data_IF_449353809986
#
_entry.id   IF_449353809986
#
_cell.length_a   1.000
_cell.length_b   1.000
_cell.length_c   1.000
_cell.angle_alpha   90.00
_cell.angle_beta   90.00
_cell.angle_gamma   90.00
#
_symmetry.space_group_name_H-M   'P 1'
#
loop_
_entity.id
_entity.type
_entity.pdbx_description
1 polymer ?
#
# COMPACT_ATOMS: atom_id res chain seq x y z
N UNK A 1 84.79 -12.16 -27.98
CA UNK A 1 83.84 -11.46 -28.79
C UNK A 1 82.47 -11.35 -28.55
N UNK A 2 81.70 -10.08 -28.49
CA UNK A 2 79.78 -9.89 -28.46
C UNK A 2 79.76 -10.50 -27.29
N UNK A 3 79.39 -9.70 -25.79
CA UNK A 3 78.00 -9.08 -26.07
C UNK A 3 76.39 -9.83 -26.03
N UNK A 4 75.88 -10.22 -25.09
CA UNK A 4 74.53 -9.72 -24.81
C UNK A 4 74.02 -10.14 -22.87
N UNK A 5 73.72 -8.76 -22.51
CA UNK A 5 73.19 -8.45 -21.64
C UNK A 5 71.60 -8.80 -21.38
N UNK A 6 71.33 -8.49 -20.06
CA UNK A 6 69.79 -8.24 -19.46
C UNK A 6 68.91 -9.60 -19.57
N UNK A 7 68.86 -10.15 -18.08
CA UNK A 7 67.95 -9.89 -16.84
C UNK A 7 66.54 -10.04 -17.09
N UNK A 8 66.23 -10.79 -16.08
CA UNK A 8 64.89 -10.63 -15.17
C UNK A 8 63.83 -9.88 -15.37
N UNK A 9 62.73 -10.10 -15.86
CA UNK A 9 61.26 -9.26 -15.75
C UNK A 9 61.22 -9.63 -14.72
N UNK A 10 60.64 -8.68 -13.44
CA UNK A 10 59.71 -9.26 -12.97
C UNK A 10 58.48 -8.50 -13.12
N UNK A 11 57.67 -9.38 -12.63
CA UNK A 11 56.08 -8.60 -13.06
C UNK A 11 55.66 -7.76 -11.54
N UNK A 12 56.14 -6.78 -11.68
CA UNK A 12 55.39 -5.72 -11.00
C UNK A 12 53.35 -5.51 -11.06
N UNK A 13 52.48 -6.52 -9.90
CA UNK A 13 51.20 -6.22 -10.13
C UNK A 13 50.99 -4.86 -9.13
N UNK A 14 50.82 -3.65 -9.68
CA UNK A 14 50.15 -3.02 -9.55
C UNK A 14 48.88 -3.13 -8.92
N UNK A 15 48.18 -3.02 -7.68
CA UNK A 15 47.37 -3.08 -6.92
C UNK A 15 46.30 -2.08 -7.32
N UNK A 16 45.59 -2.13 -8.48
CA UNK A 16 44.62 -0.43 -8.56
C UNK A 16 43.52 -1.50 -7.63
N UNK A 17 43.29 -0.53 -6.44
CA UNK A 17 42.32 -0.78 -5.49
C UNK A 17 41.37 0.26 -5.95
N UNK A 18 40.59 -0.41 -7.09
CA UNK A 18 39.63 1.08 -7.39
C UNK A 18 38.14 0.96 -6.51
N UNK A 19 38.10 1.76 -5.55
CA UNK A 19 36.85 2.31 -4.92
C UNK A 19 36.23 2.07 -5.90
N UNK A 20 35.47 1.44 -5.95
CA UNK A 20 33.84 0.97 -6.79
C UNK A 20 32.87 2.36 -6.06
N UNK A 21 32.94 2.35 -7.51
CA UNK A 21 31.44 3.79 -7.10
C UNK A 21 30.25 2.70 -6.19
N UNK A 22 29.51 3.49 -5.25
CA UNK A 22 28.26 3.02 -4.95
C UNK A 22 27.42 2.98 -6.04
N UNK A 23 27.01 1.24 -6.47
CA UNK A 23 26.17 1.32 -8.15
C UNK A 23 24.58 1.80 -6.99
N UNK A 24 24.02 3.17 -7.13
CA UNK A 24 22.77 3.35 -6.89
C UNK A 24 22.07 2.24 -7.74
N UNK A 25 21.37 1.17 -6.54
CA UNK A 25 20.90 0.28 -7.39
C UNK A 25 19.63 0.46 -7.81
N UNK A 26 19.42 1.22 -9.26
CA UNK A 26 18.34 1.50 -9.87
C UNK A 26 16.95 0.08 -9.92
N UNK A 27 16.17 0.57 -9.71
CA UNK A 27 14.96 -0.47 -9.73
C UNK A 27 15.02 -0.87 -11.32
N UNK A 28 14.86 -2.21 -10.98
CA UNK A 28 15.21 -3.19 -12.42
C UNK A 28 13.88 -2.72 -13.52
N UNK A 29 12.62 -2.31 -12.65
CA UNK A 29 11.13 -2.09 -13.33
C UNK A 29 10.75 -0.54 -13.15
N UNK A 30 10.57 0.20 -14.21
CA UNK A 30 9.57 1.33 -14.44
C UNK A 30 8.34 0.46 -13.64
N UNK A 31 7.80 -0.36 -13.54
CA UNK A 31 6.59 -0.59 -13.05
C UNK A 31 5.74 0.45 -11.87
N UNK A 32 6.77 1.09 -10.98
CA UNK A 32 6.51 1.86 -9.70
C UNK A 32 5.51 2.95 -10.39
N UNK A 33 5.86 3.23 -12.03
CA UNK A 33 5.80 4.72 -12.56
C UNK A 33 4.42 4.97 -13.09
N UNK A 34 3.98 3.33 -13.47
CA UNK A 34 2.73 2.74 -14.54
C UNK A 34 1.03 3.72 -13.76
N UNK A 35 1.31 3.09 -11.97
CA UNK A 35 -0.23 3.40 -11.37
C UNK A 35 -0.26 5.29 -11.72
N UNK A 36 1.04 6.00 -11.39
CA UNK A 36 0.87 7.24 -11.81
C UNK A 36 0.87 8.36 -12.70
N UNK A 37 1.25 7.51 -14.00
CA UNK A 37 0.92 7.32 -14.79
C UNK A 37 0.17 7.50 -15.81
N UNK A 38 -1.01 5.92 -15.26
CA UNK A 38 -2.40 5.81 -15.54
C UNK A 38 -3.42 7.08 -15.09
N UNK A 39 -3.27 6.82 -13.85
CA UNK A 39 -4.34 8.05 -13.16
C UNK A 39 -3.91 9.32 -13.82
N UNK A 40 -2.72 9.65 -13.89
CA UNK A 40 -2.37 11.58 -14.80
C UNK A 40 -2.80 11.48 -15.73
N UNK A 41 -2.95 10.71 -16.79
CA UNK A 41 -3.61 10.66 -18.23
C UNK A 41 -4.69 10.47 -18.22
N UNK A 42 -5.84 9.40 -17.07
CA UNK A 42 -7.21 9.49 -17.25
C UNK A 42 -7.50 10.45 -16.53
N UNK A 43 -6.88 11.59 -15.64
CA UNK A 43 -7.67 12.63 -14.98
C UNK A 43 -7.36 13.20 -16.25
N UNK A 44 -6.69 13.80 -17.03
CA UNK A 44 -6.43 14.25 -18.46
C UNK A 44 -7.29 14.43 -20.00
N UNK A 45 -8.21 12.91 -19.55
CA UNK A 45 -8.63 12.47 -20.36
C UNK A 45 -8.11 11.46 -21.73
N UNK A 46 -6.97 11.38 -21.49
CA UNK A 46 -6.03 11.31 -22.25
C UNK A 46 -6.16 9.58 -22.24
N UNK A 47 -7.12 8.79 -22.25
CA UNK A 47 -7.67 7.30 -22.17
C UNK A 47 -6.71 6.44 -23.10
N UNK A 48 -6.57 6.64 -24.17
CA UNK A 48 -5.37 5.87 -24.94
C UNK A 48 -4.48 5.48 -24.28
N UNK A 49 -3.76 6.87 -23.72
CA UNK A 49 -2.10 6.94 -23.26
C UNK A 49 -2.05 6.41 -22.08
N UNK A 50 -3.24 6.78 -21.17
CA UNK A 50 -3.30 6.19 -19.72
C UNK A 50 -3.46 4.52 -19.82
N UNK A 51 -4.13 3.99 -21.41
CA UNK A 51 -4.33 2.35 -21.22
C UNK A 51 -3.16 1.92 -21.99
N UNK A 52 -2.51 2.59 -23.28
CA UNK A 52 -0.96 2.08 -23.46
C UNK A 52 -0.16 2.38 -22.41
N UNK A 53 0.14 2.99 -21.31
CA UNK A 53 0.81 3.02 -20.36
C UNK A 53 1.08 2.15 -19.24
N UNK A 54 -0.13 1.63 -18.70
CA UNK A 54 -0.36 -0.22 -17.90
C UNK A 54 -0.12 -1.22 -19.37
N UNK A 55 -0.22 -1.23 -20.29
CA UNK A 55 0.52 -2.34 -21.80
C UNK A 55 -0.17 -3.41 -20.82
N UNK A 56 0.81 -4.07 -20.72
CA UNK A 56 1.30 -5.36 -20.04
C UNK A 56 1.45 -6.09 -18.23
N UNK A 57 1.21 -4.84 -17.35
CA UNK A 57 1.15 -4.35 -16.60
C UNK A 57 1.47 -5.35 -15.11
N UNK A 58 -0.57 -6.06 -15.60
CA UNK A 58 -0.92 -6.73 -14.61
C UNK A 58 -0.08 -8.13 -15.40
N UNK A 59 0.48 -8.28 -16.34
CA UNK A 59 1.40 -9.83 -16.45
C UNK A 59 2.53 -9.22 -15.90
N UNK A 60 3.20 -8.76 -16.21
CA UNK A 60 4.45 -8.45 -15.28
C UNK A 60 4.43 -8.11 -14.05
N UNK A 61 3.95 -7.62 -13.23
CA UNK A 61 2.95 -7.37 -11.90
C UNK A 61 3.25 -9.51 -11.39
N UNK A 62 2.39 -10.12 -12.30
CA UNK A 62 1.79 -11.59 -11.61
C UNK A 62 3.20 -12.63 -11.69
N UNK A 63 3.94 -12.10 -12.99
CA UNK A 63 5.53 -12.71 -13.21
C UNK A 63 6.23 -12.04 -12.47
N UNK A 64 6.24 -10.97 -11.68
CA UNK A 64 7.45 -10.33 -10.18
C UNK A 64 6.86 -11.14 -8.61
N UNK A 65 5.45 -11.72 -9.24
CA UNK A 65 4.65 -12.03 -7.82
C UNK A 65 4.33 -10.94 -7.26
N UNK A 66 4.01 -9.15 -7.73
CA UNK A 66 3.19 -8.32 -7.07
C UNK A 66 1.99 -8.74 -6.94
N UNK A 67 1.65 -8.71 -5.81
CA UNK A 67 0.30 -8.54 -5.82
C UNK A 67 -0.24 -7.56 -4.12
N UNK A 68 -0.62 -6.81 -5.13
CA UNK A 68 -1.34 -5.49 -3.87
C UNK A 68 -2.69 -4.65 -4.45
N UNK A 69 -3.66 -3.87 -3.46
CA UNK A 69 -4.56 -3.08 -3.65
C UNK A 69 -4.32 -1.77 -5.20
N UNK A 70 -2.95 -1.57 -5.10
CA UNK A 70 -2.61 -0.73 -6.03
C UNK A 70 -2.69 -1.15 -7.74
N UNK A 71 -2.02 -2.24 -7.76
CA UNK A 71 -2.42 -3.43 -8.86
C UNK A 71 -3.52 -3.55 -9.40
N UNK A 72 -4.00 -4.33 -8.58
CA UNK A 72 -5.81 -3.85 -8.57
C UNK A 72 -7.08 -2.48 -9.25
N UNK A 73 -6.67 -1.21 -8.70
CA UNK A 73 -6.73 -0.03 -8.84
C UNK A 73 -6.44 0.36 -10.00
N UNK A 74 -4.76 -0.11 -10.65
CA UNK A 74 -4.27 0.55 -11.81
C UNK A 74 -4.81 0.02 -12.78
N UNK A 75 -5.15 -2.15 -12.60
CA UNK A 75 -5.87 -2.61 -13.70
C UNK A 75 -6.88 -2.00 -14.10
N UNK A 76 -8.09 -1.67 -12.98
CA UNK A 76 -9.60 -1.15 -13.03
C UNK A 76 -9.36 -0.03 -13.71
N UNK A 77 -8.35 1.09 -12.95
CA UNK A 77 -8.33 2.49 -14.03
C UNK A 77 -8.26 2.05 -15.55
N UNK A 78 -7.29 1.05 -15.73
CA UNK A 78 -6.75 0.57 -17.39
C UNK A 78 -8.10 0.68 -18.08
N UNK A 79 -9.47 -0.31 -17.23
CA UNK A 79 -10.68 -0.91 -17.88
C UNK A 79 -11.39 0.38 -18.17
N UNK A 80 -11.33 1.35 -17.63
CA UNK A 80 -12.38 2.60 -17.28
C UNK A 80 -11.75 2.93 -18.89
N UNK A 81 -10.41 3.29 -18.93
CA UNK A 81 -10.29 3.99 -20.05
C UNK A 81 -10.36 3.13 -21.30
N UNK A 82 -10.32 1.83 -21.65
CA UNK A 82 -10.36 0.92 -22.70
C UNK A 82 -11.90 0.93 -22.88
N UNK A 83 -13.26 1.54 -21.67
CA UNK A 83 -14.05 1.01 -22.09
C UNK A 83 -14.95 1.94 -22.77
N UNK A 84 -14.08 3.73 -21.67
CA UNK A 84 -14.30 4.97 -22.64
C UNK A 84 -13.97 5.06 -23.81
N UNK A 85 -12.34 4.17 -24.79
CA UNK A 85 -12.34 4.57 -26.03
C UNK A 85 -13.06 3.31 -26.52
N UNK A 86 -14.55 2.92 -26.41
CA UNK A 86 -15.42 1.53 -26.72
C UNK A 86 -14.83 0.20 -27.49
N UNK A 87 -13.52 -0.09 -26.72
CA UNK A 87 -12.54 -1.10 -26.93
C UNK A 87 -13.02 -2.38 -25.95
N UNK A 88 -13.86 -2.69 -26.16
CA UNK A 88 -14.58 -3.88 -24.67
C UNK A 88 -14.02 -5.15 -25.01
N UNK A 89 -13.31 -5.44 -25.58
CA UNK A 89 -12.53 -6.65 -24.89
C UNK A 89 -11.35 -6.61 -24.37
N UNK A 90 -10.66 -5.56 -24.57
CA UNK A 90 -9.80 -5.14 -23.62
C UNK A 90 -10.10 -4.98 -22.21
N UNK A 91 -11.05 -3.96 -22.05
CA UNK A 91 -11.50 -3.91 -20.60
C UNK A 91 -12.28 -4.96 -19.64
N UNK A 92 -12.67 -5.71 -20.58
CA UNK A 92 -13.15 -7.41 -20.18
C UNK A 92 -12.22 -7.87 -20.03
N UNK A 93 -10.79 -8.27 -20.30
CA UNK A 93 -9.69 -8.78 -19.98
C UNK A 93 -9.30 -8.13 -18.76
N UNK A 94 -9.31 -6.82 -18.58
CA UNK A 94 -8.90 -6.27 -17.08
C UNK A 94 -10.01 -6.18 -16.11
N UNK A 95 -11.09 -6.20 -16.47
CA UNK A 95 -12.13 -6.55 -15.49
C UNK A 95 -11.98 -7.91 -14.84
N UNK A 96 -12.26 -8.77 -15.54
CA UNK A 96 -11.82 -10.50 -15.17
C UNK A 96 -10.42 -10.70 -14.40
N UNK A 97 -8.97 -9.99 -14.90
CA UNK A 97 -8.30 -10.34 -13.68
C UNK A 97 -8.50 -9.58 -12.43
N UNK A 98 -8.79 -8.14 -12.15
CA UNK A 98 -9.84 -7.66 -10.81
C UNK A 98 -10.56 -8.68 -10.64
N UNK A 99 -11.92 -8.92 -10.68
CA UNK A 99 -12.82 -9.89 -10.59
C UNK A 99 -12.13 -11.36 -10.26
N UNK A 100 -11.09 -11.57 -9.35
CA UNK A 100 -10.85 -13.29 -9.04
C UNK A 100 -11.04 -13.22 -7.79
N UNK A 101 -10.39 -12.57 -6.92
CA UNK A 101 -9.84 -12.71 -5.69
C UNK A 101 -10.76 -11.56 -4.98
N UNK A 102 -10.46 -11.69 -3.46
CA UNK A 102 -11.36 -10.81 -2.21
C UNK A 102 -10.24 -9.39 -2.75
N UNK A 103 -9.28 -8.90 -3.22
CA UNK A 103 -8.69 -7.57 -3.02
C UNK A 103 -9.41 -6.72 -4.01
N UNK A 104 -10.37 -7.33 -4.61
CA UNK A 104 -10.81 -5.95 -5.86
C UNK A 104 -12.67 -5.81 -5.07
N UNK A 105 -13.12 -6.54 -3.63
CA UNK A 105 -14.28 -6.84 -3.85
C UNK A 105 -14.33 -5.09 -2.56
N UNK A 106 -13.63 -4.64 -2.54
CA UNK A 106 -13.72 -2.77 -1.50
C UNK A 106 -14.20 -2.36 -2.65
N UNK A 107 -13.98 -2.13 -4.36
CA UNK A 107 -13.95 -1.49 -5.29
C UNK A 107 -15.29 -2.44 -6.44
N UNK A 108 -15.74 -3.52 -6.15
CA UNK A 108 -16.25 -4.22 -6.83
C UNK A 108 -18.75 -3.39 -7.17
N UNK A 109 -18.49 -3.02 -5.70
CA UNK A 109 -19.36 -2.38 -5.95
C UNK A 109 -20.00 -1.14 -7.05
N UNK A 110 -18.48 -0.25 -6.42
CA UNK A 110 -18.92 0.88 -7.18
C UNK A 110 -18.26 0.87 -8.80
N UNK A 111 -17.47 0.02 -9.16
CA UNK A 111 -17.38 -0.62 -10.39
C UNK A 111 -19.09 -0.96 -11.12
N UNK A 112 -19.87 -1.42 -10.88
CA UNK A 112 -20.93 -2.06 -11.05
C UNK A 112 -21.95 -0.35 -11.30
N UNK A 113 -21.42 0.90 -10.78
CA UNK A 113 -22.36 2.23 -10.46
C UNK A 113 -21.45 3.56 -11.51
N UNK A 114 -20.47 2.76 -12.01
CA UNK A 114 -19.11 3.58 -12.21
C UNK A 114 -19.71 3.83 -14.36
N UNK A 115 -19.85 5.18 -14.27
CA UNK A 115 -20.41 5.58 -15.29
C UNK A 115 -19.29 5.09 -16.93
N UNK A 116 -18.32 5.27 -16.97
CA UNK A 116 -17.07 4.31 -17.70
C UNK A 116 -17.37 2.92 -18.17
N UNK A 117 -18.29 2.30 -17.74
CA UNK A 117 -18.47 1.21 -17.63
C UNK A 117 -20.34 1.00 -18.56
N UNK A 118 -20.99 1.99 -19.00
CA UNK A 118 -22.36 2.26 -19.15
C UNK A 118 -22.88 1.80 -20.74
N UNK A 119 -20.84 1.68 -21.37
CA UNK A 119 -21.34 0.86 -22.98
C UNK A 119 -21.12 -0.94 -22.67
N UNK A 120 -20.36 -0.86 -21.58
CA UNK A 120 -20.38 -2.58 -21.13
C UNK A 120 -21.91 -3.26 -20.61
N UNK A 121 -22.70 -2.18 -20.49
CA UNK A 121 -23.50 -2.84 -19.60
C UNK A 121 -24.55 -3.97 -20.23
N UNK A 122 -25.00 -3.98 -21.38
CA UNK A 122 -25.76 -4.21 -22.61
C UNK A 122 -24.74 -5.83 -23.31
N UNK A 123 -23.61 -5.49 -22.84
CA UNK A 123 -23.13 -6.93 -23.54
C UNK A 123 -23.01 -8.32 -22.66
N UNK A 124 -23.38 -9.36 -23.02
CA UNK A 124 -23.59 -10.46 -22.41
C UNK A 124 -22.53 -10.81 -21.42
N UNK A 125 -21.33 -10.65 -21.23
CA UNK A 125 -20.14 -10.61 -21.00
C UNK A 125 -20.17 -10.20 -19.08
N UNK A 126 -20.65 -8.94 -19.27
CA UNK A 126 -21.49 -7.94 -18.05
C UNK A 126 -21.81 -8.95 -17.43
N UNK A 127 -23.09 -9.38 -17.60
CA UNK A 127 -23.44 -10.23 -17.05
C UNK A 127 -23.40 -11.54 -15.58
N UNK A 128 -22.37 -12.22 -16.88
CA UNK A 128 -21.42 -13.40 -16.28
C UNK A 128 -20.28 -12.48 -15.42
N UNK A 129 -19.66 -11.20 -15.66
CA UNK A 129 -18.67 -10.70 -14.87
C UNK A 129 -19.33 -10.39 -13.34
N UNK A 130 -20.58 -9.38 -13.66
CA UNK A 130 -21.78 -9.40 -12.76
C UNK A 130 -21.68 -10.97 -10.97
N UNK A 131 -22.24 -11.47 -12.14
CA UNK A 131 -22.38 -12.82 -11.23
C UNK A 131 -21.52 -13.37 -10.67
N UNK A 132 -20.20 -13.51 -11.49
CA UNK A 132 -18.62 -13.68 -10.73
C UNK A 132 -18.76 -13.09 -9.75
N UNK A 133 -18.40 -11.76 -9.99
CA UNK A 133 -17.66 -10.72 -8.56
C UNK A 133 -19.17 -11.09 -7.29
N UNK A 134 -20.38 -11.00 -7.64
CA UNK A 134 -21.78 -11.24 -6.49
C UNK A 134 -21.46 -12.76 -6.04
N UNK A 135 -21.07 -13.47 -6.67
CA UNK A 135 -20.61 -15.16 -6.12
C UNK A 135 -19.79 -14.83 -5.09
N UNK A 136 -18.38 -14.37 -5.48
CA UNK A 136 -17.11 -13.73 -4.54
C UNK A 136 -17.56 -12.79 -3.26
N UNK A 137 -18.35 -12.11 -3.67
CA UNK A 137 -18.96 -11.03 -2.43
C UNK A 137 -19.60 -11.77 -1.21
N UNK A 138 -20.74 -12.94 -1.86
CA UNK A 138 -21.69 -13.72 -1.15
C UNK A 138 -20.74 -14.81 -0.27
N UNK A 139 -19.78 -15.21 -1.30
CA UNK A 139 -18.72 -16.12 -0.23
C UNK A 139 -18.18 -15.35 0.72
N UNK A 140 -17.49 -14.20 0.31
CA UNK A 140 -16.60 -13.24 1.28
C UNK A 140 -17.54 -13.30 2.49
N UNK A 141 -19.31 -12.42 2.29
CA UNK A 141 -19.42 -12.07 3.20
C UNK A 141 -20.11 -13.63 4.27
N UNK A 142 -20.52 -14.61 4.07
CA UNK A 142 -20.39 -16.01 4.68
C UNK A 142 -19.84 -16.21 5.67
N UNK A 143 -18.17 -16.06 5.29
CA UNK A 143 -17.17 -16.04 6.31
C UNK A 143 -17.40 -15.00 7.51
N UNK A 144 -17.50 -13.73 7.50
CA UNK A 144 -17.78 -12.82 8.25
C UNK A 144 -18.31 -12.54 9.50
N UNK A 145 -17.54 -12.34 10.94
CA UNK A 145 -18.10 -12.56 12.04
C UNK A 145 -18.39 -10.75 12.21
N UNK A 146 -20.04 -10.83 11.88
CA UNK A 146 -20.67 -9.95 12.35
C UNK A 146 -20.81 -9.32 13.70
N UNK A 147 -20.85 -10.08 14.66
CA UNK A 147 -20.64 -9.62 15.89
C UNK A 147 -18.75 -8.98 16.19
N UNK A 148 -18.21 -9.80 15.30
CA UNK A 148 -16.60 -8.98 16.00
C UNK A 148 -16.71 -7.73 15.10
N UNK A 149 -17.47 -7.67 13.84
CA UNK A 149 -16.88 -6.41 12.75
C UNK A 149 -17.81 -4.93 13.77
N UNK A 150 -18.60 -5.72 14.34
CA UNK A 150 -19.64 -4.45 15.45
C UNK A 150 -18.79 -4.35 16.28
N UNK A 151 -17.85 -4.88 17.17
CA UNK A 151 -16.68 -4.78 18.00
C UNK A 151 -15.57 -3.75 17.39
N UNK A 152 -15.14 -3.88 16.46
CA UNK A 152 -14.45 -3.38 15.60
C UNK A 152 -14.57 -2.37 15.23
N UNK A 153 -15.57 -2.11 14.34
CA UNK A 153 -16.31 -0.38 14.23
C UNK A 153 -16.67 0.34 15.46
N UNK A 154 -16.93 -0.16 16.40
CA UNK A 154 -16.89 0.79 17.82
C UNK A 154 -15.33 1.29 18.49
N UNK A 155 -14.65 0.32 18.36
CA UNK A 155 -13.16 0.29 17.86
C UNK A 155 -12.52 1.25 17.58
N UNK A 156 -12.81 1.35 16.30
CA UNK A 156 -12.56 2.46 14.82
C UNK A 156 -13.41 3.95 15.37
N UNK A 157 -14.02 3.72 15.31
CA UNK A 157 -14.72 5.50 15.55
C UNK A 157 -14.17 5.73 17.00
N UNK A 158 -13.79 5.44 18.02
CA UNK A 158 -13.36 5.45 19.52
C UNK A 158 -11.87 6.32 19.02
N UNK A 159 -10.93 5.16 18.46
CA UNK A 159 -9.66 5.49 17.44
C UNK A 159 -9.55 6.63 17.13
N UNK A 160 -10.46 6.87 16.11
CA UNK A 160 -10.72 8.16 15.26
C UNK A 160 -11.28 9.80 15.59
N UNK A 161 -12.17 9.54 16.53
CA UNK A 161 -12.63 10.48 16.74
C UNK A 161 -11.67 11.75 17.59
N UNK A 162 -10.85 11.42 18.18
CA UNK A 162 -10.05 12.14 18.85
C UNK A 162 -9.34 13.53 17.66
N UNK A 163 -8.76 12.25 16.64
CA UNK A 163 -7.69 12.61 15.94
C UNK A 163 -8.61 13.61 14.86
N UNK A 164 -9.83 13.22 14.49
CA UNK A 164 -10.42 14.34 14.09
C UNK A 164 -11.10 15.19 14.09
N UNK A 165 -11.13 15.42 15.85
CA UNK A 165 -11.25 16.54 16.38
C UNK A 165 -9.95 17.78 16.33
N UNK A 166 -8.63 16.59 16.92
CA UNK A 166 -7.67 17.47 16.44
C UNK A 166 -7.30 18.56 15.20
N UNK A 167 -7.83 17.75 13.92
CA UNK A 167 -7.46 17.99 12.66
C UNK A 167 -8.67 19.40 12.75
N UNK A 168 -9.97 19.58 13.22
CA UNK A 168 -10.74 20.24 13.52
C UNK A 168 -10.05 21.13 14.05
N UNK A 169 -10.08 21.17 15.45
CA UNK A 169 -9.06 22.43 16.40
C UNK A 169 -7.97 23.40 15.62
N UNK A 170 -7.37 22.39 14.79
CA UNK A 170 -5.63 22.79 13.90
C UNK A 170 -6.63 23.45 12.78
N UNK A 171 -7.20 23.45 12.36
CA UNK A 171 -8.08 24.34 11.46
C UNK A 171 -8.91 25.44 11.94
N UNK A 172 -9.16 25.32 13.27
CA UNK A 172 -9.79 26.66 13.97
C UNK A 172 -8.50 27.75 14.63
N UNK A 173 -7.15 26.81 14.57
CA UNK A 173 -6.04 27.65 15.22
C UNK A 173 -6.47 27.60 16.97
N UNK A 174 -7.01 26.85 17.15
CA UNK A 174 -7.25 26.52 18.51
C UNK A 174 -5.95 25.99 19.56
N UNK A 175 -5.64 26.70 20.67
CA UNK A 175 -4.48 26.98 21.73
C UNK A 175 -4.22 25.76 21.51
N UNK A 176 -2.52 25.42 22.09
CA UNK A 176 -2.43 24.43 21.94
C UNK A 176 -2.38 24.14 22.93
N UNK A 177 -2.72 24.47 24.39
CA UNK A 177 -3.12 23.27 25.72
C UNK A 177 -4.81 22.77 25.19
N UNK A 178 -5.61 23.22 24.51
CA UNK A 178 -6.77 22.77 23.71
C UNK A 178 -6.72 21.47 23.39
N UNK A 179 -5.66 22.03 22.05
CA UNK A 179 -5.37 20.34 21.49
C UNK A 179 -4.20 19.37 22.35
N UNK A 180 -3.82 19.74 23.19
CA UNK A 180 -2.95 18.55 23.91
C UNK A 180 -4.02 18.00 24.52
N UNK A 181 -4.90 18.48 25.21
CA UNK A 181 -6.15 18.10 26.27
C UNK A 181 -6.87 16.77 25.41
N UNK A 182 -7.10 16.93 24.14
CA UNK A 182 -7.71 16.18 22.76
C UNK A 182 -7.03 14.55 22.71
N UNK A 183 -5.32 15.09 22.30
CA UNK A 183 -4.24 13.95 22.49
C UNK A 183 -4.17 13.28 23.91
N UNK A 184 -4.25 13.77 24.81
CA UNK A 184 -4.31 13.20 25.82
C UNK A 184 -5.28 12.24 25.93
N UNK A 185 -6.85 12.46 25.59
CA UNK A 185 -8.19 11.75 25.61
C UNK A 185 -7.99 10.68 24.24
N UNK A 186 -7.16 11.13 23.12
CA UNK A 186 -6.79 10.12 22.24
C UNK A 186 -5.47 8.71 23.10
N UNK A 187 -4.83 9.64 23.81
CA UNK A 187 -3.61 8.31 24.24
C UNK A 187 -4.29 7.37 25.44
N UNK A 188 -5.21 7.78 25.99
CA UNK A 188 -5.86 7.12 27.37
C UNK A 188 -7.19 5.89 26.20
N UNK A 189 -7.49 6.31 24.89
CA UNK A 189 -8.69 5.83 24.26
C UNK A 189 -8.03 4.71 23.51
N UNK A 190 -6.83 4.97 22.86
CA UNK A 190 -5.73 3.83 22.53
C UNK A 190 -5.10 2.92 23.49
N UNK A 191 -5.24 3.19 24.65
CA UNK A 191 -5.18 2.25 25.54
C UNK A 191 -5.80 1.35 26.07
N UNK A 192 -7.02 2.18 25.63
CA UNK A 192 -8.03 0.82 26.20
C UNK A 192 -8.74 0.15 25.19
N UNK A 193 -8.11 0.94 23.78
CA UNK A 193 -8.89 0.08 22.03
C UNK A 193 -7.64 -1.07 22.07
N UNK A 194 -6.57 -0.96 22.50
CA UNK A 194 -5.20 -1.86 22.64
C UNK A 194 -5.75 -3.27 23.27
N UNK A 195 -6.39 -3.02 24.81
CA UNK A 195 -6.59 -4.16 25.05
C UNK A 195 -7.83 -4.97 24.73
N UNK A 196 -8.68 -4.21 24.14
CA UNK A 196 -9.38 -5.73 23.17
C UNK A 196 -9.08 -5.82 22.03
N UNK A 197 -8.38 -5.17 21.52
CA UNK A 197 -7.18 -5.77 20.14
C UNK A 197 -6.37 -6.97 20.41
N UNK A 198 -5.33 -6.92 21.56
CA UNK A 198 -4.83 -8.07 22.24
C UNK A 198 -5.74 -9.38 22.26
N UNK A 199 -7.25 -9.08 22.94
CA UNK A 199 -8.21 -10.61 22.88
C UNK A 199 -8.06 -10.87 22.07
N UNK A 200 -8.51 -10.00 20.78
CA UNK A 200 -8.72 -10.28 19.32
C UNK A 200 -7.83 -11.23 18.98
N UNK A 201 -6.02 -10.28 19.36
CA UNK A 201 -5.28 -11.00 18.30
C UNK A 201 -5.03 -12.25 19.21
N UNK A 202 -5.07 -12.70 20.21
CA UNK A 202 -4.55 -13.81 20.81
C UNK A 202 -6.01 -14.76 20.75
N UNK A 203 -6.83 -14.34 20.48
CA UNK A 203 -7.90 -15.68 20.20
C UNK A 203 -8.10 -16.08 18.80
N UNK A 204 -7.92 -15.01 18.22
CA UNK A 204 -7.83 -15.25 16.25
C UNK A 204 -6.21 -15.43 15.64
N UNK A 205 -5.34 -14.63 16.28
CA UNK A 205 -4.23 -14.24 15.87
C UNK A 205 -4.78 -13.14 14.73
N UNK A 206 -4.01 -12.63 13.75
CA UNK A 206 -4.40 -11.61 13.54
C UNK A 206 -6.00 -11.45 12.60
N UNK A 207 -6.67 -10.86 12.40
CA UNK A 207 -8.01 -11.30 12.09
C UNK A 207 -8.15 -10.62 10.35
N UNK A 208 -8.20 -11.64 9.21
CA UNK A 208 -8.14 -11.30 8.21
C UNK A 208 -9.46 -10.68 8.01
N UNK A 209 -9.57 -10.10 6.37
CA UNK A 209 -10.46 -9.43 6.13
C UNK A 209 -11.46 -10.12 5.81
N UNK A 210 -11.55 -11.68 5.59
CA UNK A 210 -12.69 -12.47 5.41
C UNK A 210 -13.49 -12.95 7.21
N UNK A 211 -12.84 -12.47 8.00
CA UNK A 211 -13.65 -12.56 9.23
C UNK A 211 -13.81 -11.44 10.02
N UNK A 212 -13.04 -10.23 9.53
CA UNK A 212 -13.91 -8.54 9.85
C UNK A 212 -14.12 -7.70 8.94
N UNK A 213 -14.06 -8.35 7.59
CA UNK A 213 -13.84 -7.37 6.51
C UNK A 213 -12.40 -6.50 6.46
N UNK A 214 -13.01 -5.76 5.49
CA UNK A 214 -11.52 -4.79 5.29
C UNK A 214 -11.36 -3.52 6.29
N UNK A 215 -12.56 -2.78 6.76
CA UNK A 215 -12.29 -2.34 7.78
C UNK A 215 -11.94 -2.75 9.13
N UNK A 216 -12.31 -3.82 9.53
CA UNK A 216 -11.73 -4.28 10.51
C UNK A 216 -10.47 -4.63 10.76
N UNK A 217 -10.03 -5.01 9.48
CA UNK A 217 -8.67 -5.53 9.47
C UNK A 217 -7.63 -4.52 9.49
N UNK A 218 -8.38 -3.23 8.98
CA UNK A 218 -7.62 -2.11 8.96
C UNK A 218 -7.44 -1.29 10.16
N UNK A 219 -8.88 -2.16 11.23
CA UNK A 219 -8.56 -1.20 12.38
C UNK A 219 -7.57 -1.55 13.44
N UNK A 220 -7.86 -3.04 13.44
CA UNK A 220 -6.41 -3.54 14.63
C UNK A 220 -4.97 -2.99 14.03
N UNK A 221 -4.87 -2.86 12.42
CA UNK A 221 -3.51 -1.69 12.15
C UNK A 221 -3.71 -1.22 13.04
N UNK A 222 -4.62 0.23 12.69
CA UNK A 222 -4.34 1.35 13.45
C UNK A 222 -4.10 1.40 14.77
N UNK A 223 -4.89 0.39 15.30
CA UNK A 223 -4.43 0.64 17.21
C UNK A 223 -3.17 -0.32 17.50
N UNK A 224 -2.84 -0.90 16.69
CA UNK A 224 -1.20 -1.40 16.86
C UNK A 224 -0.48 -0.35 16.20
N UNK A 225 -0.29 0.48 15.13
CA UNK A 225 -0.04 1.98 14.53
C UNK A 225 0.13 2.94 15.77
N UNK A 226 -0.48 2.77 16.48
CA UNK A 226 -1.08 3.73 17.56
C UNK A 226 -0.51 3.73 19.24
N UNK A 227 -0.38 2.63 19.14
CA UNK A 227 0.23 2.07 20.50
C UNK A 227 1.52 2.05 20.92
N UNK A 228 2.03 1.94 22.18
CA UNK A 228 3.45 2.45 22.56
C UNK A 228 4.43 1.76 21.58
N UNK A 229 6.10 2.28 21.54
CA UNK A 229 6.77 1.46 21.08
C UNK A 229 6.83 -0.44 21.22
N UNK A 230 7.12 -0.42 22.85
CA UNK A 230 6.92 -1.60 23.14
C UNK A 230 5.87 -2.61 22.67
N UNK A 231 4.72 -2.24 22.46
CA UNK A 231 3.33 -3.14 21.81
C UNK A 231 3.73 -3.46 20.77
N UNK A 232 4.26 -1.97 19.55
CA UNK A 232 4.39 -2.19 18.16
C UNK A 232 5.67 -3.45 18.01
N UNK A 233 6.88 -3.25 18.95
CA UNK A 233 7.71 -4.34 18.68
C UNK A 233 7.05 -5.59 19.13
N UNK A 234 6.09 -6.07 20.07
CA UNK A 234 5.66 -7.30 20.26
C UNK A 234 4.47 -7.66 18.97
N UNK A 235 3.69 -6.70 18.49
CA UNK A 235 2.85 -7.10 17.41
C UNK A 235 3.59 -6.83 15.50
N UNK A 236 4.57 -5.89 15.58
CA UNK A 236 5.26 -6.43 14.27
C UNK A 236 5.80 -7.38 13.63
N UNK A 237 6.23 -8.76 14.60
CA UNK A 237 6.39 -10.33 13.85
C UNK A 237 4.87 -10.47 13.67
N UNK A 238 4.05 -10.19 14.57
CA UNK A 238 2.75 -10.97 14.06
C UNK A 238 1.79 -10.66 12.98
N UNK A 239 2.31 -9.14 12.51
CA UNK A 239 1.61 -8.42 11.57
C UNK A 239 2.80 -9.15 10.21
N UNK A 240 3.80 -9.01 9.89
CA UNK A 240 4.73 -9.71 9.42
C UNK A 240 4.14 -10.87 8.83
N UNK A 241 3.78 -11.90 9.55
CA UNK A 241 3.69 -13.11 9.20
C UNK A 241 2.59 -13.15 8.96
N UNK A 242 1.25 -12.34 9.61
CA UNK A 242 -0.05 -12.07 8.57
C UNK A 242 -0.16 -11.42 7.58
N UNK A 243 0.99 -10.93 6.99
CA UNK A 243 1.13 -10.29 5.48
C UNK A 243 1.63 -11.54 4.30
N UNK A 244 2.16 -12.41 5.17
CA UNK A 244 2.82 -13.15 4.10
C UNK A 244 1.21 -14.04 4.57
N UNK A 245 0.54 -14.49 5.00
CA UNK A 245 -0.71 -15.29 5.11
C UNK A 245 -1.58 -14.81 3.65
N UNK A 246 -1.64 -13.16 3.60
CA UNK A 246 -2.64 -12.66 3.01
C UNK A 246 -3.69 -12.36 3.73
N UNK A 247 -3.78 -11.86 4.88
CA UNK A 247 -4.28 -11.75 6.24
C UNK A 247 -4.29 -10.00 6.69
N UNK A 248 -2.70 -9.28 6.22
CA UNK A 248 -3.38 -7.88 6.30
C UNK A 248 -2.80 -7.60 5.21
N UNK A 249 -2.77 -5.91 4.79
CA UNK A 249 -2.46 -5.37 3.58
C UNK A 249 -0.46 -5.14 4.24
N UNK A 250 0.20 -5.46 2.91
CA UNK A 250 1.46 -5.30 2.88
C UNK A 250 1.99 -3.14 3.45
N UNK A 251 0.92 -2.53 2.61
CA UNK A 251 1.33 -1.28 2.90
C UNK A 251 1.28 -0.68 3.96
N UNK A 252 -0.02 -1.52 4.78
CA UNK A 252 0.07 -0.77 6.61
C UNK A 252 1.20 -1.34 7.11
N UNK A 253 1.91 -2.52 7.20
CA UNK A 253 3.19 -3.19 7.82
C UNK A 253 3.86 -2.17 7.30
N UNK A 254 4.22 -1.59 5.74
CA UNK A 254 5.41 -0.42 5.57
C UNK A 254 5.19 0.63 6.59
N UNK A 255 4.09 1.23 6.71
CA UNK A 255 4.02 2.14 7.91
C UNK A 255 4.30 1.92 9.31
N UNK A 256 3.80 0.67 9.47
CA UNK A 256 4.23 -0.26 10.99
C UNK A 256 5.75 0.46 11.28
N UNK A 257 6.56 -0.53 9.88
CA UNK A 257 7.73 -0.30 10.14
C UNK A 257 8.40 0.72 10.54
N UNK A 258 8.09 1.44 9.36
CA UNK A 258 8.73 3.10 9.26
C UNK A 258 8.44 3.63 10.82
N UNK A 259 7.18 3.63 11.23
CA UNK A 259 6.99 3.85 12.64
C UNK A 259 7.79 3.61 13.64
N UNK A 260 8.23 2.41 13.48
CA UNK A 260 8.93 1.45 14.51
C UNK A 260 10.49 2.05 14.59
N UNK A 261 10.97 2.15 13.29
CA UNK A 261 12.14 2.39 12.79
C UNK A 261 12.41 3.89 13.26
N UNK A 262 11.96 5.05 13.22
CA UNK A 262 11.83 6.23 13.70
C UNK A 262 12.12 6.26 15.01
N UNK A 263 11.15 5.62 16.10
CA UNK A 263 10.66 5.42 17.20
C UNK A 263 12.56 4.93 18.09
N UNK A 264 12.99 4.05 16.97
CA UNK A 264 14.19 3.37 17.46
C UNK A 264 15.30 4.17 17.31
N UNK A 265 15.13 5.81 16.72
CA UNK A 265 16.44 6.45 16.22
C UNK A 265 16.52 6.05 14.78
N UNK A 266 16.42 4.83 14.07
CA UNK A 266 16.76 4.48 12.72
C UNK A 266 16.10 5.05 11.73
N UNK A 267 16.49 5.34 10.08
CA UNK A 267 15.50 6.21 9.10
C UNK A 267 14.90 5.19 8.70
N UNK A 268 14.22 5.57 8.06
CA UNK A 268 12.57 5.22 7.46
C UNK A 268 12.97 4.14 6.22
N UNK A 269 12.07 3.03 6.01
CA UNK A 269 12.29 2.28 4.52
C UNK A 269 11.51 2.84 3.40
N UNK A 270 10.10 3.17 3.80
CA UNK A 270 9.29 3.62 2.84
C UNK A 270 8.83 4.98 2.59
N UNK A 271 9.24 5.60 3.90
CA UNK A 271 9.13 7.42 3.73
C UNK A 271 7.44 7.62 4.09
N UNK A 272 6.79 6.74 5.14
CA UNK A 272 5.28 6.99 5.50
C UNK A 272 5.28 7.81 6.26
N UNK A 273 6.56 8.29 7.33
CA UNK A 273 6.38 9.06 8.17
C UNK A 273 6.47 10.36 7.74
N UNK A 274 6.10 11.59 8.35
CA UNK A 274 6.29 12.78 7.31
C UNK A 274 6.24 14.06 8.64
N UNK A 275 7.11 15.11 8.64
CA UNK A 275 6.68 15.99 8.90
C UNK A 275 5.25 16.80 10.22
N UNK A 276 5.57 17.66 10.64
CA UNK A 276 4.43 17.58 10.78
C UNK A 276 3.12 18.77 10.30
N UNK A 277 4.00 19.59 9.39
CA UNK A 277 3.54 20.44 8.17
C UNK A 277 3.02 19.05 6.64
N UNK A 278 3.46 18.18 6.61
CA UNK A 278 3.25 17.04 5.73
C UNK A 278 3.92 17.51 4.35
N UNK A 279 4.62 18.25 4.37
CA UNK A 279 5.78 18.64 3.21
C UNK A 279 7.02 17.55 3.10
N UNK A 280 7.50 17.13 3.99
CA UNK A 280 8.30 16.20 3.74
C UNK A 280 8.20 14.64 4.56
N UNK A 281 8.69 13.83 4.27
CA UNK A 281 9.59 12.56 5.21
C UNK A 281 10.71 12.63 5.82
N UNK A 282 10.67 12.18 7.10
CA UNK A 282 11.58 11.79 7.67
C UNK A 282 12.71 11.08 7.12
N UNK A 283 13.84 10.98 7.77
CA UNK A 283 15.17 10.47 6.75
C UNK A 283 15.03 9.17 6.24
N UNK A 284 15.01 8.64 4.96
CA UNK A 284 15.00 7.29 4.50
C UNK A 284 16.42 6.90 4.23
N UNK A 285 16.77 5.64 4.44
CA UNK A 285 17.30 4.58 4.32
C UNK A 285 18.50 4.73 3.15
N UNK A 286 17.18 4.74 2.41
CA UNK A 286 17.83 4.55 0.76
C UNK A 286 16.73 5.11 0.30
N UNK A 287 17.21 6.65 -0.40
CA UNK A 287 15.75 7.21 -0.93
C UNK A 287 15.94 6.81 -2.40
N UNK A 288 16.92 6.60 -3.12
CA UNK A 288 17.34 6.51 -4.67
C UNK A 288 15.82 5.11 -4.96
N UNK A 289 15.96 4.01 -4.16
CA UNK A 289 14.92 3.30 -4.36
C UNK A 289 13.72 3.03 -3.56
N UNK A 290 13.19 4.04 -2.99
CA UNK A 290 11.94 4.21 -2.14
C UNK A 290 10.74 3.70 -2.59
N UNK A 291 10.38 4.21 -4.26
CA UNK A 291 9.46 4.08 -4.56
C UNK A 291 9.26 2.91 -4.91
N UNK A 292 10.21 2.12 -5.54
CA UNK A 292 10.21 0.32 -5.88
C UNK A 292 9.86 -0.05 -4.46
N UNK A 293 10.35 -0.26 -3.28
CA UNK A 293 9.92 -0.72 -2.14
C UNK A 293 8.49 -0.40 -2.19
N UNK A 294 7.72 0.91 -2.08
CA UNK A 294 6.61 1.69 -2.01
C UNK A 294 5.85 0.99 -2.42
N UNK A 295 6.10 0.78 -4.37
CA UNK A 295 5.12 -0.11 -5.20
C UNK A 295 5.07 -1.54 -4.88
N UNK A 296 5.64 -2.69 -4.46
CA UNK A 296 6.09 -3.91 -4.05
C UNK A 296 4.95 -3.96 -2.43
N UNK A 297 4.63 -3.20 -1.92
CA UNK A 297 3.96 -3.09 -0.91
C UNK A 297 2.73 -2.19 -1.45
N UNK A 298 2.11 -2.05 -2.22
CA UNK A 298 1.00 -1.59 -2.35
C UNK A 298 0.75 0.41 -2.26
N UNK A 299 1.73 0.78 -1.80
CA UNK A 299 1.82 1.93 -2.13
C UNK A 299 2.28 3.12 -3.33
N UNK A 300 1.41 4.25 -3.30
CA UNK A 300 1.89 5.11 -4.63
C UNK A 300 3.49 5.66 -3.91
N UNK A 301 4.00 6.42 -5.24
CA UNK A 301 5.35 6.63 -5.33
C UNK A 301 5.26 8.20 -3.87
N UNK A 302 6.30 8.47 -3.81
CA UNK A 302 6.53 9.20 -2.15
C UNK A 302 6.40 10.61 -2.71
N UNK A 303 6.60 10.81 -3.98
CA UNK A 303 5.56 12.52 -4.25
C UNK A 303 4.68 12.32 -4.47
N UNK A 304 3.77 11.66 -4.98
CA UNK A 304 2.38 11.87 -4.94
C UNK A 304 1.83 11.41 -3.43
N UNK A 305 1.81 10.46 -2.69
CA UNK A 305 2.19 10.49 -1.32
C UNK A 305 2.07 11.68 -0.56
N UNK A 306 2.99 12.89 -0.86
CA UNK A 306 3.19 14.02 0.03
C UNK A 306 1.98 15.29 -0.91
N UNK A 307 2.43 14.54 -1.95
CA UNK A 307 1.44 15.95 -2.65
C UNK A 307 -0.23 15.82 -2.02
N UNK A 308 -0.96 14.41 -1.48
CA UNK A 308 -1.86 13.93 -1.37
C UNK A 308 -2.56 14.84 0.11
N UNK A 309 -1.33 15.68 0.99
CA UNK A 309 -1.46 16.35 2.14
C UNK A 309 -1.44 17.70 2.14
#
# INVERSE_FOLDING_TARGET
>A
MSIQSFSLIILLLAINSSFGQMHHRTCDSSLYLIPTQVQSEYNQQNYLKAAKAAGCFWERCSEENIKNELVYITVYNTACCWSLLNEKDSAFKQLNYVIKDDLFLPLFREMQSDDDFLNLHTDERWHDLIKKGDSLFGDFSKSIDSGLVRILEKIRYNDQKYRSEVVQLNQQKADESTIKKVWRNATIQDSVDMIKIEEIIEKYGWPGPRLVGFDGNKTVFLVVQHAPLKVQLKYLPVMKKAVQDNLASSGDLAFLVDRVRLRQKKKQLYGTQLNSDFSKAFPIQDSGTVDCRRFKVGLVTLDRYIHNW
#
